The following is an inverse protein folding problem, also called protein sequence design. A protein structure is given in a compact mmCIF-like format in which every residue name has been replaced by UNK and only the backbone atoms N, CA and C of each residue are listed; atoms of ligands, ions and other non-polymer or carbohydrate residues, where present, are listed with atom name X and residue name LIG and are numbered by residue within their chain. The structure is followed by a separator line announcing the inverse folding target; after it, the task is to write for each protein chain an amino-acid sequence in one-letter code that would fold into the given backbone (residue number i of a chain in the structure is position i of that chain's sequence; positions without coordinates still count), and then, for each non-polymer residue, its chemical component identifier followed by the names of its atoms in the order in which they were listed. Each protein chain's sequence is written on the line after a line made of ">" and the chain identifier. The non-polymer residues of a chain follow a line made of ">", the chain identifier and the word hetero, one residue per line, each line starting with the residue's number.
data_IF_213150539245
#
_entry.id   IF_213150539245
#
_cell.length_a   1.000
_cell.length_b   1.000
_cell.length_c   1.000
_cell.angle_alpha   90.00
_cell.angle_beta   90.00
_cell.angle_gamma   90.00
#
_symmetry.space_group_name_H-M   'P 1'
#
loop_
_entity.id
_entity.type
_entity.pdbx_description
1 polymer ?
#
# COMPACT_ATOMS: atom_id res chain seq x y z
N UNK A 1 42.32 9.42 19.14
CA UNK A 1 41.68 9.21 17.47
C UNK A 1 40.31 8.26 18.52
N UNK A 2 39.17 8.84 18.68
CA UNK A 2 38.07 8.00 19.33
C UNK A 2 37.36 7.00 17.52
N UNK A 3 37.64 5.68 17.61
CA UNK A 3 37.30 4.91 16.71
C UNK A 3 35.74 5.33 16.60
N UNK A 4 35.17 5.54 15.08
CA UNK A 4 33.51 5.96 14.72
C UNK A 4 33.15 4.49 15.11
N UNK A 5 31.95 4.49 16.09
CA UNK A 5 31.27 2.71 16.15
C UNK A 5 31.12 2.31 14.61
N UNK A 6 30.85 1.10 14.63
CA UNK A 6 30.68 0.47 13.68
C UNK A 6 29.55 0.70 12.86
N UNK A 7 29.44 0.79 11.62
CA UNK A 7 28.00 1.11 10.73
C UNK A 7 26.61 0.23 10.90
N UNK A 8 25.89 0.09 11.77
CA UNK A 8 25.28 -1.23 12.15
C UNK A 8 24.62 -1.25 10.82
N UNK A 9 25.06 -1.99 9.43
CA UNK A 9 24.26 -2.57 8.49
C UNK A 9 22.84 -2.78 8.04
N UNK A 10 22.21 -3.38 9.29
CA UNK A 10 21.15 -4.31 9.21
C UNK A 10 20.00 -2.79 10.05
N UNK A 11 19.12 -3.30 9.34
CA UNK A 11 17.74 -2.71 10.00
C UNK A 11 16.93 -3.57 10.89
N UNK A 12 17.35 -2.67 12.54
CA UNK A 12 16.33 -3.47 12.94
C UNK A 12 14.83 -2.75 13.11
N UNK A 13 14.04 -3.76 13.29
CA UNK A 13 12.34 -3.30 13.07
C UNK A 13 12.20 -3.31 14.62
N UNK A 14 12.50 -3.33 15.67
CA UNK A 14 12.10 -3.51 16.84
C UNK A 14 12.36 -1.93 17.58
N UNK A 15 13.37 -1.08 16.83
CA UNK A 15 13.65 0.31 17.43
C UNK A 15 13.37 1.36 16.35
N UNK A 16 12.69 2.62 17.05
CA UNK A 16 12.19 3.78 16.51
C UNK A 16 13.36 4.05 15.58
N UNK A 17 14.31 4.20 15.57
CA UNK A 17 15.28 4.57 14.85
C UNK A 17 15.47 3.25 13.65
N UNK A 18 15.49 2.68 13.69
CA UNK A 18 15.21 1.29 12.34
C UNK A 18 14.17 2.19 11.63
N UNK A 19 13.16 2.36 11.79
CA UNK A 19 11.96 3.25 11.09
C UNK A 19 12.31 4.65 10.29
N UNK A 20 13.32 5.25 11.18
CA UNK A 20 13.35 6.51 10.28
C UNK A 20 14.04 6.21 8.84
N UNK A 21 13.72 7.09 8.29
CA UNK A 21 14.40 7.09 7.22
C UNK A 21 13.44 5.98 6.03
N UNK A 22 12.01 5.23 6.57
CA UNK A 22 11.28 4.48 5.73
C UNK A 22 11.09 5.07 4.46
N UNK A 23 11.83 3.96 3.66
CA UNK A 23 11.71 4.78 2.10
C UNK A 23 10.62 4.28 1.35
N UNK A 24 9.93 4.94 0.37
CA UNK A 24 8.88 4.56 -0.27
C UNK A 24 8.54 3.15 -0.43
N UNK A 25 10.22 2.88 -1.06
CA UNK A 25 9.46 1.21 -1.10
C UNK A 25 8.78 0.86 -0.11
N UNK A 26 9.45 1.02 1.17
CA UNK A 26 8.68 -0.06 2.53
C UNK A 26 7.93 0.59 2.60
N UNK A 27 7.05 1.34 2.64
CA UNK A 27 5.75 2.09 2.78
C UNK A 27 4.59 0.80 1.89
N UNK A 28 5.16 1.18 0.29
CA UNK A 28 3.94 0.44 -0.59
C UNK A 28 4.69 -1.17 -0.09
N UNK A 29 5.31 -1.74 0.63
CA UNK A 29 5.46 -2.90 0.91
C UNK A 29 4.37 -3.38 1.98
N UNK A 30 4.50 -2.17 2.80
CA UNK A 30 3.09 -2.95 4.35
C UNK A 30 1.77 -2.35 3.61
N UNK A 31 1.50 -1.94 3.47
CA UNK A 31 0.28 -0.89 3.05
C UNK A 31 -0.38 -2.41 1.29
N UNK A 32 0.36 -2.56 1.27
CA UNK A 32 0.35 -3.94 0.44
C UNK A 32 -0.44 -5.38 1.18
N UNK A 33 0.53 -5.71 2.19
CA UNK A 33 0.54 -6.93 2.88
C UNK A 33 -0.89 -6.77 4.13
N UNK A 34 -0.85 -4.92 4.51
CA UNK A 34 -1.94 -4.57 5.83
C UNK A 34 -2.99 -5.18 4.59
N UNK A 35 -3.46 -4.18 3.65
CA UNK A 35 -4.24 -4.87 2.74
C UNK A 35 -5.34 -5.50 2.45
N UNK A 36 -3.69 -6.70 1.74
CA UNK A 36 -4.52 -8.27 1.59
C UNK A 36 -4.76 -8.44 2.55
N UNK A 37 -3.99 -8.77 3.83
CA UNK A 37 -4.84 -9.41 5.29
C UNK A 37 -6.37 -8.55 5.92
N UNK A 38 -6.26 -7.28 5.44
CA UNK A 38 -7.77 -6.90 5.66
C UNK A 38 -8.76 -7.14 4.72
N UNK A 39 -8.47 -7.42 3.14
CA UNK A 39 -9.17 -7.81 2.80
C UNK A 39 -9.78 -9.13 2.76
N UNK A 40 -9.00 -10.15 3.62
CA UNK A 40 -9.24 -11.40 3.94
C UNK A 40 -10.75 -11.58 4.59
N UNK A 41 -10.35 -10.69 5.59
CA UNK A 41 -12.20 -9.90 6.58
C UNK A 41 -12.41 -9.49 5.97
N UNK A 42 -12.37 -8.27 5.16
CA UNK A 42 -13.91 -7.68 4.69
C UNK A 42 -14.42 -8.01 3.59
N UNK A 43 -14.16 -9.08 2.54
CA UNK A 43 -14.54 -10.09 1.65
C UNK A 43 -15.53 -11.31 2.74
N UNK A 44 -15.13 -11.89 3.85
CA UNK A 44 -15.64 -12.46 4.48
C UNK A 44 -16.83 -11.48 4.97
N UNK A 45 -16.80 -10.05 5.85
CA UNK A 45 -18.32 -9.33 6.46
C UNK A 45 -18.73 -8.95 4.97
N UNK A 46 -17.96 -9.04 3.60
CA UNK A 46 -19.00 -8.41 3.19
C UNK A 46 -20.03 -9.72 2.04
N UNK A 47 -19.65 -10.74 2.24
CA UNK A 47 -20.46 -11.86 1.38
C UNK A 47 -21.27 -12.32 2.75
N UNK A 48 -21.38 -11.82 3.76
CA UNK A 48 -22.84 -11.77 4.78
C UNK A 48 -23.70 -10.83 4.82
N UNK A 49 -23.16 -9.41 4.52
CA UNK A 49 -24.19 -8.59 4.63
C UNK A 49 -23.42 -7.27 3.51
N UNK A 50 -23.69 -7.87 1.95
CA UNK A 50 -23.06 -6.96 0.90
C UNK A 50 -23.45 -5.50 0.85
N UNK A 51 -24.83 -5.02 1.71
CA UNK A 51 -25.59 -4.29 1.76
C UNK A 51 -24.42 -3.13 2.67
N UNK A 52 -24.38 -3.38 3.31
CA UNK A 52 -23.27 -2.24 4.48
C UNK A 52 -22.50 -1.44 3.98
N UNK A 53 -22.76 -0.14 3.24
CA UNK A 53 -22.49 1.04 2.49
C UNK A 53 -20.81 1.21 2.94
N UNK A 54 -20.25 1.16 4.62
CA UNK A 54 -19.41 1.15 4.76
C UNK A 54 -18.16 -0.17 4.09
N UNK A 55 -19.10 -1.40 4.40
CA UNK A 55 -18.23 -2.33 3.67
C UNK A 55 -17.84 -2.64 2.62
N UNK A 56 -18.64 -1.83 1.37
CA UNK A 56 -18.16 -1.66 0.16
C UNK A 56 -17.80 -0.56 -0.18
N UNK A 57 -18.11 0.36 0.61
CA UNK A 57 -16.07 1.25 0.35
C UNK A 57 -15.30 0.61 0.58
N UNK A 58 -14.90 0.29 1.95
CA UNK A 58 -13.53 -0.39 2.82
C UNK A 58 -13.70 -1.58 1.64
N UNK A 59 -14.44 -2.29 0.85
CA UNK A 59 -14.06 -3.32 0.06
C UNK A 59 -13.12 -3.00 -1.07
N UNK A 60 -13.97 -1.44 -1.56
CA UNK A 60 -13.65 -1.51 -3.14
C UNK A 60 -12.17 -0.39 -2.39
N UNK A 61 -11.44 0.87 -1.61
CA UNK A 61 -10.81 1.17 -1.30
C UNK A 61 -9.87 -0.02 -1.24
N UNK A 62 -9.61 -0.98 -0.71
CA UNK A 62 -8.48 -1.78 0.21
C UNK A 62 -8.49 -2.69 -1.32
N UNK A 63 -9.37 -3.42 -2.43
CA UNK A 63 -8.91 -3.94 -3.50
C UNK A 63 -8.04 -2.77 -4.67
N UNK A 64 -8.72 -1.46 -5.05
CA UNK A 64 -8.02 -0.74 -5.37
C UNK A 64 -6.40 -0.68 -5.24
N UNK A 65 -6.16 -0.24 -3.78
CA UNK A 65 -4.70 -0.20 -3.27
C UNK A 65 -4.19 -0.75 -3.24
N UNK A 66 -4.61 -2.60 -3.28
CA UNK A 66 -4.09 -3.83 -2.78
C UNK A 66 -3.81 -4.16 -4.73
N UNK A 67 -4.37 -3.96 -5.53
CA UNK A 67 -4.31 -4.19 -6.72
C UNK A 67 -2.76 -3.24 -7.59
N UNK A 68 -3.16 -2.17 -7.49
CA UNK A 68 -2.73 -0.99 -8.03
C UNK A 68 -0.87 -0.86 -7.45
N UNK A 69 -0.91 -1.21 -6.28
CA UNK A 69 0.54 -1.73 -5.63
C UNK A 69 1.36 -3.02 -6.11
N UNK A 70 0.49 -4.02 -6.59
CA UNK A 70 0.50 -5.20 -7.16
C UNK A 70 1.29 -4.58 -8.25
N UNK A 71 0.66 -3.95 -9.27
CA UNK A 71 0.69 -3.62 -10.87
C UNK A 71 2.14 -2.78 -10.16
N UNK A 72 2.64 -2.29 -9.86
CA UNK A 72 3.70 -1.31 -9.02
C UNK A 72 4.65 -2.47 -9.61
N UNK A 73 4.58 -3.56 -8.55
CA UNK A 73 5.57 -4.36 -8.08
C UNK A 73 5.81 -4.93 -9.32
N UNK A 74 4.75 -5.79 -9.75
CA UNK A 74 4.58 -6.43 -11.26
C UNK A 74 5.55 -5.62 -12.04
N UNK A 75 5.30 -4.19 -12.34
CA UNK A 75 6.28 -3.24 -13.55
C UNK A 75 7.43 -3.34 -13.38
N UNK A 76 7.72 -3.55 -12.01
CA UNK A 76 9.63 -3.04 -11.50
C UNK A 76 10.37 -4.68 -11.29
N UNK A 77 8.95 -5.34 -11.36
CA UNK A 77 9.88 -6.75 -11.32
C UNK A 77 10.09 -7.06 -13.05
N UNK A 78 9.45 -6.98 -14.14
CA UNK A 78 9.64 -6.52 -15.79
C UNK A 78 10.99 -5.85 -15.41
N UNK A 79 11.15 -5.11 -14.73
CA UNK A 79 12.81 -4.12 -15.11
C UNK A 79 12.27 -2.52 -15.36
N UNK A 80 11.38 -2.16 -14.61
CA UNK A 80 11.49 -0.72 -15.08
C UNK A 80 12.25 -0.20 -14.13
N UNK A 81 12.67 1.20 -14.35
CA UNK A 81 13.91 1.49 -13.61
C UNK A 81 13.55 1.84 -12.44
N UNK A 82 14.66 1.95 -11.16
CA UNK A 82 14.58 2.24 -9.62
C UNK A 82 13.76 3.36 -9.55
N UNK A 83 14.62 4.45 -10.24
CA UNK A 83 14.23 5.92 -9.97
C UNK A 83 12.83 6.08 -9.98
N UNK A 84 12.05 5.41 -10.77
CA UNK A 84 10.08 5.12 -10.47
C UNK A 84 9.42 4.74 -9.23
N UNK A 85 10.55 3.93 -8.46
CA UNK A 85 9.99 3.82 -6.91
C UNK A 85 8.60 5.00 -6.90
N UNK A 86 9.29 5.88 -6.63
CA UNK A 86 8.50 6.41 -5.99
C UNK A 86 7.39 7.29 -6.61
N UNK A 87 8.02 7.71 -7.46
CA UNK A 87 6.47 8.08 -8.91
C UNK A 87 5.31 7.26 -9.08
N UNK A 88 5.84 5.96 -9.41
CA UNK A 88 4.88 4.90 -9.14
C UNK A 88 3.56 4.72 -8.11
N UNK A 89 4.61 4.71 -6.70
CA UNK A 89 3.92 4.61 -5.27
C UNK A 89 2.76 5.19 -5.63
N UNK A 90 3.19 7.18 -5.58
CA UNK A 90 2.27 8.19 -5.27
C UNK A 90 1.69 8.02 -6.60
N UNK A 91 1.19 7.37 -7.66
CA UNK A 91 0.88 7.11 -9.19
C UNK A 91 -0.28 6.11 -8.47
N UNK A 92 -0.20 5.11 -7.68
CA UNK A 92 -0.60 3.91 -7.42
C UNK A 92 -1.93 4.71 -6.70
N UNK A 93 -1.58 5.36 -5.15
CA UNK A 93 -2.33 5.95 -4.35
C UNK A 93 -3.34 7.09 -4.85
N UNK A 94 -2.82 8.05 -5.93
CA UNK A 94 -3.74 8.95 -6.40
C UNK A 94 -4.25 8.21 -7.17
N UNK A 95 -4.38 6.79 -8.13
CA UNK A 95 -5.38 6.67 -8.81
C UNK A 95 -6.20 5.70 -8.32
N UNK A 96 -5.66 5.07 -7.30
CA UNK A 96 -6.63 4.72 -6.21
C UNK A 96 -7.27 5.44 -6.03
N UNK A 97 -7.09 6.49 -5.37
CA UNK A 97 -8.10 7.41 -4.45
C UNK A 97 -9.26 8.32 -5.67
N UNK A 98 -8.69 8.12 -6.62
CA UNK A 98 -9.19 8.77 -8.21
C UNK A 98 -10.49 8.09 -8.17
N UNK A 99 -9.99 6.82 -8.65
CA UNK A 99 -10.84 5.80 -8.86
C UNK A 99 -12.18 5.33 -8.25
N UNK A 100 -11.59 5.29 -6.83
CA UNK A 100 -12.80 5.40 -5.70
C UNK A 100 -13.49 6.57 -5.72
N UNK A 101 -12.68 7.67 -5.53
CA UNK A 101 -14.23 8.86 -5.86
C UNK A 101 -14.97 8.41 -6.97
N UNK A 102 -14.43 8.88 -7.76
CA UNK A 102 -15.32 8.35 -9.37
C UNK A 102 -16.28 7.63 -8.97
N UNK A 103 -15.76 6.28 -8.26
CA UNK A 103 -16.82 4.70 -8.55
C UNK A 103 -17.93 5.81 -7.36
N UNK A 104 -17.16 6.44 -6.09
CA UNK A 104 -18.12 5.77 -5.08
C UNK A 104 -19.23 7.23 -4.97
N UNK A 105 -18.46 8.16 -6.24
CA UNK A 105 -19.95 9.48 -6.53
C UNK A 105 -21.06 9.11 -6.90
N UNK A 106 -20.35 8.51 -8.46
CA UNK A 106 -21.21 7.69 -8.95
C UNK A 106 -22.36 7.05 -8.85
N UNK A 107 -21.80 6.13 -7.69
CA UNK A 107 -23.03 5.34 -7.28
C UNK A 107 -24.15 5.79 -6.05
N UNK A 108 -23.83 7.03 -5.78
CA UNK A 108 -24.88 7.58 -4.98
C UNK A 108 -25.00 8.90 -5.39
N UNK A 109 -24.81 9.56 -6.60
CA UNK A 109 -25.60 10.47 -7.14
C UNK A 109 -26.13 10.31 -8.13
#
# INVERSE_FOLDING_TARGET
>A
MKASPPRVLRREWTTAEGWRGTRAGMWAWLIQRAAAIALLFVVALHLVNPFRRGLQAALLALVLVHALLGVRALLLDFGLPLRWHRALFVLALLVSGGLFAIVWLWRWY
#
